data_IF_532298656512
#
_entry.id   IF_532298656512
#
_cell.length_a   1.000
_cell.length_b   1.000
_cell.length_c   1.000
_cell.angle_alpha   90.00
_cell.angle_beta   90.00
_cell.angle_gamma   90.00
#
_symmetry.space_group_name_H-M   'P 1'
#
loop_
_entity.id
_entity.type
_entity.pdbx_description
1 polymer ?
#
# COMPACT_ATOMS: atom_id res chain seq x y z
N UNK A 1 -23.16 -21.52 24.50
CA UNK A 1 -22.99 -20.40 23.18
C UNK A 1 -21.70 -20.81 23.09
N UNK A 2 -21.10 -21.79 21.77
CA UNK A 2 -19.84 -22.48 22.00
C UNK A 2 -18.75 -21.53 21.30
N UNK A 3 -17.65 -21.48 21.73
CA UNK A 3 -16.73 -20.55 21.82
C UNK A 3 -15.64 -21.68 20.53
N UNK A 4 -16.16 -22.53 19.77
CA UNK A 4 -15.23 -23.51 18.95
C UNK A 4 -15.02 -22.89 17.55
N UNK A 5 -15.50 -21.79 17.36
CA UNK A 5 -15.14 -21.29 15.87
C UNK A 5 -14.41 -19.88 15.60
N UNK A 6 -13.86 -19.06 16.85
CA UNK A 6 -13.67 -17.79 16.61
C UNK A 6 -12.12 -17.81 15.54
N UNK A 7 -11.81 -19.10 15.68
CA UNK A 7 -10.70 -18.90 14.75
C UNK A 7 -10.52 -19.92 13.38
N UNK A 8 -11.46 -19.27 11.98
CA UNK A 8 -11.27 -20.24 10.60
C UNK A 8 -9.68 -19.62 10.31
N UNK A 9 -9.65 -20.70 9.49
CA UNK A 9 -8.18 -20.85 8.81
C UNK A 9 -8.02 -20.04 8.25
N UNK A 10 -8.57 -18.67 7.97
CA UNK A 10 -8.44 -17.89 7.36
C UNK A 10 -7.99 -16.61 8.49
N UNK A 11 -8.75 -16.76 9.26
CA UNK A 11 -7.86 -15.85 10.52
C UNK A 11 -6.62 -15.73 10.93
N UNK A 12 -6.63 -17.09 11.25
CA UNK A 12 -5.22 -17.72 11.73
C UNK A 12 -4.00 -17.33 10.35
N UNK A 13 -4.39 -17.62 9.45
CA UNK A 13 -3.46 -17.11 8.29
C UNK A 13 -3.31 -15.20 8.58
N UNK A 14 -4.06 -14.79 8.35
CA UNK A 14 -4.26 -13.49 8.35
C UNK A 14 -3.48 -13.04 9.47
N UNK A 15 -3.56 -13.46 10.51
CA UNK A 15 -2.75 -13.15 11.86
C UNK A 15 -1.09 -13.90 11.39
N UNK A 16 -0.90 -14.64 11.47
CA UNK A 16 0.48 -15.13 10.77
C UNK A 16 1.01 -14.66 10.14
N UNK A 17 -0.08 -13.81 9.26
CA UNK A 17 1.14 -12.55 8.18
C UNK A 17 1.31 -11.30 9.03
N UNK A 18 0.13 -11.18 9.85
CA UNK A 18 0.62 -9.75 11.10
C UNK A 18 1.61 -9.99 11.62
N UNK A 19 1.72 -10.72 12.12
CA UNK A 19 2.94 -11.54 13.15
C UNK A 19 4.30 -11.46 12.48
N UNK A 20 3.95 -12.34 11.13
CA UNK A 20 5.77 -11.97 10.66
C UNK A 20 5.72 -10.57 9.62
N UNK A 21 4.94 -9.92 9.34
CA UNK A 21 4.80 -8.37 8.57
C UNK A 21 5.51 -7.46 10.53
N UNK A 22 5.26 -8.20 11.52
CA UNK A 22 5.77 -7.04 12.69
C UNK A 22 7.44 -7.81 12.34
N UNK A 23 7.64 -9.55 12.73
CA UNK A 23 9.18 -9.35 13.12
C UNK A 23 9.76 -8.98 11.71
N UNK A 24 9.23 -8.68 10.99
CA UNK A 24 10.41 -7.84 9.35
C UNK A 24 10.26 -6.82 9.60
N UNK A 25 9.35 -6.09 10.04
CA UNK A 25 8.97 -4.70 10.57
C UNK A 25 10.47 -4.80 11.58
N UNK A 26 10.42 -5.54 13.02
CA UNK A 26 11.42 -5.15 13.96
C UNK A 26 12.79 -5.86 13.56
N UNK A 27 13.18 -6.42 12.71
CA UNK A 27 14.47 -7.12 12.36
C UNK A 27 14.78 -5.48 11.04
N UNK A 28 13.98 -5.05 10.18
CA UNK A 28 14.18 -3.99 9.14
C UNK A 28 14.44 -2.68 10.23
N UNK A 29 14.06 -2.39 11.71
CA UNK A 29 14.58 -1.61 12.46
C UNK A 29 15.86 -1.91 12.71
N UNK A 30 16.00 -3.11 13.52
CA UNK A 30 17.64 -3.31 13.31
C UNK A 30 18.68 -3.65 12.76
N UNK A 31 18.01 -3.45 11.61
CA UNK A 31 19.27 -3.80 10.76
C UNK A 31 18.98 -2.72 9.40
N UNK A 32 19.40 -1.51 8.97
CA UNK A 32 19.21 -0.27 8.23
C UNK A 32 19.66 -1.37 6.53
N UNK A 33 20.67 -2.33 6.73
CA UNK A 33 20.76 -3.25 5.19
C UNK A 33 19.98 -3.83 4.94
N UNK A 34 18.68 -4.14 5.75
CA UNK A 34 17.34 -5.23 5.43
C UNK A 34 16.16 -3.82 4.81
N UNK A 35 16.59 -2.65 5.85
CA UNK A 35 15.08 -1.56 5.44
C UNK A 35 15.08 -1.05 4.17
N UNK A 36 16.46 -0.70 3.78
CA UNK A 36 16.36 -0.40 2.08
C UNK A 36 16.15 -1.20 1.07
N UNK A 37 16.56 -2.43 1.16
CA UNK A 37 15.79 -3.43 -0.49
C UNK A 37 14.45 -3.72 0.25
N UNK A 38 13.91 -3.94 1.42
CA UNK A 38 12.56 -4.20 1.25
C UNK A 38 11.99 -2.60 0.98
N UNK A 39 12.24 -1.72 1.10
CA UNK A 39 11.27 -0.48 1.13
C UNK A 39 11.45 -0.65 -0.59
N UNK A 40 12.28 -0.75 -1.32
CA UNK A 40 12.39 -0.99 -2.58
C UNK A 40 11.44 -1.65 -3.48
N UNK A 41 11.77 -2.92 -2.76
CA UNK A 41 10.78 -4.34 -3.46
C UNK A 41 9.40 -3.73 -2.94
N UNK A 42 9.10 -3.61 -1.99
CA UNK A 42 7.70 -3.06 -1.85
C UNK A 42 6.85 -1.95 -2.40
N UNK A 43 7.98 -1.20 -3.08
CA UNK A 43 7.39 0.26 -3.90
C UNK A 43 7.21 -0.57 -5.34
N UNK A 44 8.26 -1.54 -5.81
CA UNK A 44 8.11 -2.00 -7.27
C UNK A 44 7.22 -2.89 -7.66
N UNK A 45 6.93 -3.41 -6.54
CA UNK A 45 5.48 -4.61 -6.61
C UNK A 45 4.60 -3.86 -6.52
N UNK A 46 4.00 -2.69 -5.25
CA UNK A 46 3.14 -1.74 -5.31
C UNK A 46 2.79 -1.07 -6.90
N UNK A 47 4.09 -0.58 -7.53
CA UNK A 47 3.86 0.17 -9.03
C UNK A 47 3.70 -0.81 -9.86
N UNK A 48 4.07 -2.13 -9.96
CA UNK A 48 3.50 -3.13 -10.96
C UNK A 48 2.28 -3.62 -11.00
N UNK A 49 1.40 -3.86 -9.40
CA UNK A 49 0.54 -3.99 -9.50
C UNK A 49 -0.31 -3.03 -9.73
N UNK A 50 -0.05 -1.93 -9.26
CA UNK A 50 -1.11 -0.52 -9.79
C UNK A 50 -1.23 -0.07 -11.08
N UNK A 51 -0.17 -0.43 -11.62
CA UNK A 51 -0.14 -0.42 -13.61
C UNK A 51 -1.03 -1.75 -13.87
N UNK A 52 -0.95 -2.79 -13.34
CA UNK A 52 -2.10 -3.83 -13.82
C UNK A 52 -3.95 -3.57 -13.29
N UNK A 53 -3.33 -3.17 -12.17
CA UNK A 53 -4.72 -2.84 -11.32
C UNK A 53 -4.92 -1.71 -9.98
N UNK A 54 -5.35 -0.91 -10.41
CA UNK A 54 -5.03 0.39 -9.10
C UNK A 54 -5.60 -0.28 -7.88
N UNK A 55 -6.83 -1.29 -8.06
CA UNK A 55 -6.93 -1.62 -6.86
C UNK A 55 -6.15 -2.52 -5.65
N UNK A 56 -5.00 -3.25 -6.47
CA UNK A 56 -4.22 -3.99 -5.63
C UNK A 56 -2.64 -3.25 -5.26
N UNK A 57 -2.49 -2.10 -5.67
CA UNK A 57 -1.52 -0.88 -5.32
C UNK A 57 -2.49 -0.06 -4.17
N UNK A 58 -3.90 0.17 -3.75
CA UNK A 58 -4.46 0.73 -2.96
C UNK A 58 -4.59 -0.50 -1.75
N UNK A 59 -5.07 -1.89 -2.22
CA UNK A 59 -4.85 -2.62 -1.15
C UNK A 59 -3.04 -2.83 -0.49
N UNK A 60 -2.11 -3.09 -1.42
CA UNK A 60 -0.79 -2.86 -0.44
C UNK A 60 -0.94 -1.92 0.48
N UNK A 61 -1.42 -0.63 -0.13
CA UNK A 61 -1.02 0.69 0.58
C UNK A 61 -1.97 1.19 2.12
N UNK A 62 -3.20 0.31 1.99
CA UNK A 62 -3.86 -0.03 2.98
C UNK A 62 -3.38 -0.89 3.97
N UNK A 63 -3.05 -1.97 3.66
CA UNK A 63 -1.88 -3.00 4.35
C UNK A 63 -1.05 -2.08 5.19
N UNK A 64 -0.21 -1.28 4.53
CA UNK A 64 0.51 -0.12 5.25
C UNK A 64 0.19 0.58 6.04
N UNK A 65 -0.86 1.19 5.77
CA UNK A 65 -1.37 1.92 6.65
C UNK A 65 -1.99 1.09 7.97
N UNK A 66 -2.71 0.14 7.98
CA UNK A 66 -2.71 -1.00 9.26
C UNK A 66 -1.80 -1.20 9.94
N UNK A 67 -0.48 -2.13 8.68
CA UNK A 67 0.41 -2.05 10.13
C UNK A 67 1.66 -1.30 10.30
N UNK A 68 1.62 -0.01 9.52
CA UNK A 68 2.60 0.82 9.65
C UNK A 68 1.94 2.35 10.94
N UNK A 69 1.36 1.69 11.25
CA UNK A 69 1.07 2.78 12.52
C UNK A 69 1.56 4.24 12.96
N UNK A 70 2.55 4.09 12.61
CA UNK A 70 3.66 4.88 12.81
C UNK A 70 4.17 5.08 11.95
N UNK A 71 3.90 5.26 10.94
CA UNK A 71 4.69 5.39 9.27
C UNK A 71 6.08 5.10 9.02
N UNK A 72 6.67 4.70 10.01
CA UNK A 72 8.46 4.15 10.46
C UNK A 72 8.40 2.43 9.93
N UNK A 73 7.80 1.37 9.33
CA UNK A 73 8.42 0.55 9.12
C UNK A 73 9.29 -0.06 8.21
N UNK A 74 9.38 1.07 7.40
CA UNK A 74 10.46 1.25 6.11
C UNK A 74 10.47 2.61 5.61
N UNK A 75 11.87 3.20 5.76
CA UNK A 75 11.99 4.31 5.07
C UNK A 75 13.43 4.58 4.56
N UNK A 76 13.66 5.03 3.58
CA UNK A 76 14.71 5.44 2.71
C UNK A 76 15.13 6.43 3.27
N UNK A 77 16.80 7.08 4.34
CA UNK A 77 16.93 7.83 3.81
C UNK A 77 18.46 8.15 3.13
N UNK A 78 18.46 9.88 2.43
CA UNK A 78 19.24 9.99 1.51
C UNK A 78 19.66 11.83 1.63
N UNK A 79 20.67 11.81 1.84
CA UNK A 79 21.06 13.10 1.88
C UNK A 79 19.88 13.89 2.98
N UNK A 80 19.86 13.55 4.02
CA UNK A 80 19.16 13.91 5.50
C UNK A 80 17.76 14.38 4.84
N UNK A 81 16.74 13.49 3.85
CA UNK A 81 15.70 13.55 3.65
C UNK A 81 15.46 12.16 3.92
N UNK A 82 14.40 11.59 5.02
CA UNK A 82 13.96 10.72 5.13
C UNK A 82 12.41 10.45 4.48
N UNK A 83 12.53 9.63 3.66
CA UNK A 83 11.46 9.35 2.50
C UNK A 83 11.15 7.89 3.41
N UNK A 84 9.13 8.16 3.99
CA UNK A 84 8.74 7.16 4.26
C UNK A 84 7.93 5.78 3.40
N UNK A 85 7.49 4.76 3.44
CA UNK A 85 7.04 3.75 2.45
C UNK A 85 6.00 4.10 2.11
N UNK A 86 4.97 4.93 3.17
CA UNK A 86 3.72 5.30 2.76
C UNK A 86 3.82 6.58 2.16
N UNK A 87 5.15 7.50 2.05
CA UNK A 87 4.71 8.49 0.84
C UNK A 87 4.91 8.03 -0.44
N UNK A 88 6.06 7.33 -0.56
CA UNK A 88 6.59 6.55 -1.85
C UNK A 88 4.80 5.74 -2.53
N UNK A 89 4.61 5.27 -1.46
CA UNK A 89 3.14 4.37 -2.12
C UNK A 89 2.49 5.03 -2.63
N UNK A 90 1.64 6.24 -1.55
CA UNK A 90 0.56 7.13 -2.09
C UNK A 90 1.54 8.07 -3.11
N UNK A 91 2.33 8.27 -3.40
CA UNK A 91 2.84 9.07 -4.58
C UNK A 91 2.91 7.89 -5.83
N UNK A 92 3.17 7.07 -5.76
CA UNK A 92 3.20 5.88 -7.32
C UNK A 92 1.61 6.12 -6.96
N UNK A 93 0.45 5.70 -6.11
CA UNK A 93 -0.64 5.34 -6.44
C UNK A 93 -1.32 6.34 -7.45
N UNK A 94 -1.20 7.55 -6.85
CA UNK A 94 -1.93 9.09 -7.33
C UNK A 94 -0.71 9.09 -8.85
N UNK A 95 0.05 8.86 -9.02
CA UNK A 95 0.85 9.21 -10.15
C UNK A 95 0.45 7.86 -11.09
N UNK A 96 -0.30 6.74 -10.91
CA UNK A 96 -0.42 6.02 -11.49
C UNK A 96 -1.67 6.45 -12.01
N UNK A 97 -2.75 6.66 -10.90
CA UNK A 97 -4.04 7.25 -10.92
C UNK A 97 -4.22 8.49 -12.18
N UNK A 98 -3.23 9.23 -11.78
CA UNK A 98 -3.05 10.70 -13.15
C UNK A 98 -2.66 10.19 -14.04
N UNK A 99 -1.83 9.47 -14.35
CA UNK A 99 -1.27 8.72 -15.99
C UNK A 99 -2.26 8.32 -16.58
N UNK A 100 -3.01 7.43 -15.89
CA UNK A 100 -4.91 6.68 -16.51
C UNK A 100 -5.64 7.99 -16.89
N UNK A 101 -5.91 8.84 -16.42
CA UNK A 101 -6.97 9.47 -16.20
C UNK A 101 -6.30 10.59 -16.94
N UNK A 102 -5.11 11.18 -17.44
CA UNK A 102 -4.53 11.76 -18.64
C UNK A 102 -4.50 11.55 -19.81
N UNK A 103 -3.86 10.16 -19.55
CA UNK A 103 -4.04 9.32 -21.43
C UNK A 103 -5.63 9.38 -22.01
N UNK A 104 -6.39 9.07 -21.06
CA UNK A 104 -7.94 8.60 -21.26
C UNK A 104 -8.58 10.01 -21.68
N UNK A 105 -7.86 11.13 -21.18
CA UNK A 105 -8.63 12.74 -21.63
C UNK A 105 -8.03 12.68 -22.63
N UNK A 106 -6.60 11.92 -23.03
CA UNK A 106 -5.57 12.60 -24.36
C UNK A 106 -6.62 12.18 -25.44
N UNK A 107 -7.19 10.55 -25.48
CA UNK A 107 -7.53 9.56 -26.05
C UNK A 107 -9.30 9.91 -26.76
N UNK A 108 -9.59 10.38 -25.98
CA UNK A 108 -11.19 10.34 -25.77
C UNK A 108 -11.89 11.69 -25.49
N UNK A 109 -10.85 12.81 -25.08
CA UNK A 109 -11.38 13.94 -25.54
C UNK A 109 -12.59 14.29 -24.27
N UNK A 110 -12.70 13.20 -23.66
CA UNK A 110 -14.36 13.44 -22.73
C UNK A 110 -13.48 12.37 -21.06
N UNK A 111 -13.98 13.78 -20.19
CA UNK A 111 -13.30 13.24 -18.96
C UNK A 111 -14.41 11.93 -18.39
N UNK A 112 -13.87 11.20 -19.07
CA UNK A 112 -14.31 9.40 -18.09
C UNK A 112 -13.74 9.23 -16.82
N UNK A 113 -14.36 9.72 -15.83
CA UNK A 113 -13.50 9.59 -14.34
C UNK A 113 -14.79 8.62 -14.35
N UNK A 114 -13.81 7.39 -14.35
CA UNK A 114 -14.57 6.17 -14.24
C UNK A 114 -14.63 5.44 -12.83
N UNK A 115 -13.71 6.52 -12.48
CA UNK A 115 -13.19 6.22 -10.74
C UNK A 115 -14.22 6.82 -10.06
N UNK A 116 -15.35 7.82 -10.10
CA UNK A 116 -15.49 8.91 -9.18
C UNK A 116 -17.13 7.53 -9.29
N UNK A 117 -17.39 6.61 -9.79
CA UNK A 117 -18.74 5.83 -9.78
C UNK A 117 -18.31 5.00 -9.38
N UNK A 118 -17.00 4.06 -9.35
CA UNK A 118 -16.66 2.62 -8.70
C UNK A 118 -16.69 2.76 -7.23
N UNK A 119 -17.55 1.70 -7.07
CA UNK A 119 -17.90 1.13 -5.82
C UNK A 119 -16.69 1.33 -4.54
N UNK A 120 -15.40 1.85 -5.03
CA UNK A 120 -13.68 1.89 -4.73
C UNK A 120 -13.54 3.49 -4.54
N UNK A 121 -14.51 4.66 -4.95
CA UNK A 121 -13.81 5.62 -3.65
C UNK A 121 -14.05 5.75 -2.32
N UNK A 122 -14.83 4.82 -1.66
CA UNK A 122 -14.72 4.91 -0.35
C UNK A 122 -13.26 4.65 0.23
N UNK A 123 -12.66 4.05 -0.24
CA UNK A 123 -11.61 3.14 0.20
C UNK A 123 -10.76 4.40 0.45
N UNK A 124 -10.58 5.16 -0.91
CA UNK A 124 -9.17 6.81 -1.30
C UNK A 124 -10.21 7.82 -0.21
N UNK A 125 -11.32 7.50 0.32
CA UNK A 125 -11.51 8.89 1.57
C UNK A 125 -11.42 8.30 2.33
N UNK A 126 -11.58 6.56 2.69
CA UNK A 126 -11.05 6.57 4.49
C UNK A 126 -9.04 6.96 4.66
N UNK A 127 -8.19 6.39 3.05
CA UNK A 127 -7.33 6.95 2.93
C UNK A 127 -6.66 8.61 3.54
N UNK A 128 -7.21 9.32 3.56
CA UNK A 128 -7.29 10.55 3.91
C UNK A 128 -8.28 11.06 5.32
N UNK A 129 -9.15 10.15 5.76
CA UNK A 129 -9.48 10.51 6.61
C UNK A 129 -8.49 9.92 8.29
#
# INVERSE_FOLDING_TARGET
MTIKNFFDKRFRLIFLFIILAEIISFAGYLFPAINAPAFFIIILLALALSLYRLEYGLAILLAELFIGSKGYLFYFTSNGLTISLRIALWLIIISVWLGQTLTSWIKNKRLEVNFCHSSHFSYFVILFL
#
